data_IF_154210934732
#
_entry.id   IF_154210934732
#
_cell.length_a   1.000
_cell.length_b   1.000
_cell.length_c   1.000
_cell.angle_alpha   90.00
_cell.angle_beta   90.00
_cell.angle_gamma   90.00
#
_symmetry.space_group_name_H-M   'P 1'
#
loop_
_entity.id
_entity.type
_entity.pdbx_description
1 polymer ?
#
# COMPACT_ATOMS: atom_id res chain seq x y z
N UNK A 1 -19.71 8.37 5.30
CA UNK A 1 -20.42 8.85 7.33
C UNK A 1 -18.86 9.44 7.63
N UNK A 2 -17.35 9.83 7.33
CA UNK A 2 -16.25 10.04 7.79
C UNK A 2 -16.56 11.50 8.02
N UNK A 3 -17.48 12.58 6.87
CA UNK A 3 -17.58 13.75 6.76
C UNK A 3 -18.78 14.40 7.19
N UNK A 4 -19.60 13.07 8.19
CA UNK A 4 -20.38 13.35 8.84
C UNK A 4 -20.12 14.43 10.64
N UNK A 5 -20.38 15.52 10.47
CA UNK A 5 -19.88 16.21 11.89
C UNK A 5 -21.47 17.41 12.42
N UNK A 6 -20.94 17.46 13.67
CA UNK A 6 -22.21 18.38 14.37
C UNK A 6 -23.32 17.47 15.67
N UNK A 7 -24.43 18.21 15.73
CA UNK A 7 -25.39 17.55 16.70
C UNK A 7 -26.09 16.51 15.63
N UNK A 8 -26.25 15.58 16.60
CA UNK A 8 -27.02 14.19 16.14
C UNK A 8 -26.76 13.52 14.73
N UNK A 9 -25.53 13.45 14.43
CA UNK A 9 -24.44 12.95 13.90
C UNK A 9 -24.37 11.53 14.60
N UNK A 10 -24.63 10.65 15.11
CA UNK A 10 -24.67 9.36 16.16
C UNK A 10 -26.21 8.23 15.85
N UNK A 11 -27.20 9.53 15.50
CA UNK A 11 -28.53 9.09 14.95
C UNK A 11 -28.09 8.70 13.45
N UNK A 12 -27.42 9.67 12.66
CA UNK A 12 -27.32 9.62 11.49
C UNK A 12 -26.48 8.43 10.73
N UNK A 13 -25.72 8.37 12.24
CA UNK A 13 -24.40 7.00 11.03
C UNK A 13 -25.25 5.53 11.53
N UNK A 14 -26.06 5.94 12.64
CA UNK A 14 -26.60 5.00 13.01
C UNK A 14 -27.41 4.27 11.92
N UNK A 15 -28.52 5.37 11.09
CA UNK A 15 -29.60 5.16 10.62
C UNK A 15 -28.97 4.81 8.71
N UNK A 16 -27.59 4.81 8.95
CA UNK A 16 -27.05 4.31 7.73
C UNK A 16 -26.74 3.20 8.14
N UNK A 17 -26.10 2.67 9.00
CA UNK A 17 -25.65 1.28 9.37
C UNK A 17 -26.48 0.42 8.89
N UNK A 18 -28.05 0.81 9.63
CA UNK A 18 -29.05 0.01 9.14
C UNK A 18 -29.38 -0.25 8.23
N UNK A 19 -29.37 0.87 7.65
CA UNK A 19 -30.00 0.48 5.98
C UNK A 19 -28.82 -0.34 5.48
N UNK A 20 -27.94 0.03 5.88
CA UNK A 20 -27.09 -1.18 4.60
C UNK A 20 -26.53 -2.65 5.35
N UNK A 21 -27.06 -2.97 6.80
CA UNK A 21 -27.45 -4.02 7.01
C UNK A 21 -28.88 -4.53 6.79
N UNK A 22 -29.81 -4.30 6.51
CA UNK A 22 -31.45 -4.69 6.00
C UNK A 22 -31.10 -4.60 4.36
N UNK A 23 -29.84 -4.11 3.51
CA UNK A 23 -29.88 -4.45 2.29
C UNK A 23 -28.62 -5.70 2.27
N UNK A 24 -27.82 -5.80 3.40
CA UNK A 24 -27.20 -7.41 3.21
C UNK A 24 -28.30 -8.94 2.52
N UNK A 25 -27.41 -9.02 1.92
CA UNK A 25 -28.27 -10.29 0.82
C UNK A 25 -27.91 -11.92 2.19
N UNK A 26 -26.97 -11.79 2.65
CA UNK A 26 -26.67 -12.97 3.65
C UNK A 26 -25.96 -12.65 4.77
N UNK A 27 -25.82 -13.65 5.75
CA UNK A 27 -24.85 -13.34 7.00
C UNK A 27 -23.21 -13.29 6.85
N UNK A 28 -22.65 -13.17 5.51
CA UNK A 28 -21.68 -13.25 5.69
C UNK A 28 -21.05 -11.90 5.18
N UNK A 29 -22.04 -11.17 4.24
CA UNK A 29 -22.20 -9.71 3.86
C UNK A 29 -22.23 -8.75 5.29
N UNK A 30 -23.69 -9.08 5.92
CA UNK A 30 -23.23 -8.85 7.56
C UNK A 30 -21.91 -9.03 8.51
N UNK A 31 -21.76 -9.82 8.54
CA UNK A 31 -20.21 -10.30 9.21
C UNK A 31 -19.35 -9.22 8.52
N UNK A 32 -18.96 -9.42 7.11
CA UNK A 32 -17.94 -8.80 6.35
C UNK A 32 -18.28 -7.01 6.78
N UNK A 33 -19.57 -6.41 6.79
CA UNK A 33 -20.11 -5.30 7.03
C UNK A 33 -19.26 -4.89 8.33
N UNK A 34 -20.31 -5.48 9.11
CA UNK A 34 -19.70 -5.21 10.47
C UNK A 34 -18.14 -5.15 11.06
N UNK A 35 -17.10 -6.15 10.03
CA UNK A 35 -15.87 -5.70 10.52
C UNK A 35 -15.75 -4.97 9.45
N UNK A 36 -15.75 -4.19 8.66
CA UNK A 36 -15.45 -3.29 8.03
C UNK A 36 -15.78 -1.67 8.67
N UNK A 37 -16.58 -1.62 9.25
CA UNK A 37 -17.17 -0.57 10.65
C UNK A 37 -16.15 -0.60 11.89
N UNK A 38 -15.95 -1.74 12.17
CA UNK A 38 -15.35 -1.70 13.08
C UNK A 38 -13.04 -1.50 12.89
N UNK A 39 -13.29 -1.83 11.97
CA UNK A 39 -11.97 -1.65 10.84
C UNK A 39 -11.32 -2.77 11.27
N UNK A 40 -11.41 -3.90 11.45
CA UNK A 40 -10.82 -5.36 11.45
C UNK A 40 -11.56 -6.45 10.35
N UNK A 41 -11.18 -6.46 9.73
CA UNK A 41 -11.88 -7.27 8.32
C UNK A 41 -11.23 -8.92 8.77
N UNK A 42 -10.38 -9.09 9.22
CA UNK A 42 -9.58 -10.48 9.43
C UNK A 42 -9.50 -11.38 8.69
N UNK A 43 -9.21 -10.80 7.14
CA UNK A 43 -8.94 -11.77 6.21
C UNK A 43 -7.53 -12.79 6.15
N UNK A 44 -6.78 -12.16 6.73
CA UNK A 44 -5.32 -12.26 6.36
C UNK A 44 -4.46 -11.75 5.22
N UNK A 45 -5.58 -11.10 4.67
CA UNK A 45 -4.08 -10.84 3.40
C UNK A 45 -4.04 -9.12 4.04
N UNK A 46 -2.92 -8.79 3.53
CA UNK A 46 -1.88 -7.67 3.56
C UNK A 46 -2.17 -6.70 2.26
N UNK A 47 -2.09 -5.20 2.70
CA UNK A 47 -1.86 -4.83 1.15
C UNK A 47 -0.74 -5.20 0.17
N UNK A 48 0.19 -5.97 0.49
CA UNK A 48 1.18 -6.61 -0.55
C UNK A 48 0.83 -7.59 -0.60
N UNK A 49 -0.09 -8.13 -0.41
CA UNK A 49 -0.75 -9.45 -1.07
C UNK A 49 -1.79 -8.77 -1.79
N UNK A 50 -2.39 -7.67 -1.66
CA UNK A 50 -3.45 -7.22 -2.49
C UNK A 50 -2.96 -6.76 -4.03
N UNK A 51 -1.90 -6.10 -3.19
CA UNK A 51 -0.97 -5.63 -4.62
C UNK A 51 -0.20 -6.47 -5.47
N UNK A 52 0.11 -8.14 -5.01
CA UNK A 52 0.87 -8.81 -5.68
C UNK A 52 -0.20 -9.64 -6.74
N UNK A 53 -1.62 -9.52 -5.80
CA UNK A 53 -2.82 -10.20 -6.65
C UNK A 53 -3.47 -9.30 -7.94
N UNK A 54 -3.30 -8.22 -8.06
CA UNK A 54 -3.60 -7.14 -8.87
C UNK A 54 -2.66 -7.25 -9.84
N UNK A 55 -1.27 -7.37 -9.70
CA UNK A 55 -0.53 -7.25 -10.53
C UNK A 55 0.05 -8.84 -11.27
N UNK A 56 -0.42 -9.58 -10.32
CA UNK A 56 -0.51 -11.45 -11.41
C UNK A 56 -1.76 -11.11 -11.94
N UNK A 57 -2.79 -10.36 -11.95
CA UNK A 57 -4.05 -10.08 -12.12
C UNK A 57 -4.29 -9.71 -14.33
N UNK A 58 -3.79 -8.32 -13.98
CA UNK A 58 -3.14 -7.59 -15.02
C UNK A 58 -1.90 -8.09 -15.83
N UNK A 59 -1.21 -8.63 -15.54
CA UNK A 59 0.26 -9.49 -16.21
C UNK A 59 -0.97 -10.52 -16.64
N UNK A 60 -1.87 -11.27 -16.25
CA UNK A 60 -2.46 -12.42 -17.08
C UNK A 60 -3.34 -11.63 -17.85
N UNK A 61 -3.68 -11.17 -17.39
CA UNK A 61 -4.95 -10.45 -18.79
C UNK A 61 -4.73 -9.97 -19.68
N UNK A 62 -3.39 -8.66 -19.75
CA UNK A 62 -3.07 -8.18 -20.80
C UNK A 62 -1.79 -9.34 -21.70
N UNK A 63 -1.87 -10.39 -21.07
CA UNK A 63 -0.87 -11.30 -22.11
C UNK A 63 -2.31 -12.42 -22.91
N UNK A 64 -3.38 -12.54 -21.92
CA UNK A 64 -4.01 -13.73 -22.95
C UNK A 64 -3.71 -14.68 -21.89
N UNK A 65 -3.31 -14.98 -20.78
CA UNK A 65 -2.51 -15.94 -20.25
C UNK A 65 -3.23 -16.60 -19.41
N UNK A 66 -3.94 -17.95 -19.42
CA UNK A 66 -4.58 -18.73 -18.22
C UNK A 66 -3.69 -19.08 -17.14
N UNK A 67 -4.56 -18.86 -15.85
CA UNK A 67 -4.03 -19.49 -14.59
C UNK A 67 -3.40 -20.94 -14.62
N UNK A 68 -1.97 -21.33 -14.37
CA UNK A 68 -1.68 -22.39 -14.38
C UNK A 68 -1.13 -22.70 -16.00
N UNK A 69 -1.28 -22.15 -16.46
CA UNK A 69 -0.73 -22.46 -18.08
C UNK A 69 0.31 -22.77 -18.30
N UNK A 70 1.46 -23.66 -19.20
CA UNK A 70 2.72 -23.70 -19.51
C UNK A 70 3.36 -22.22 -20.04
N UNK A 71 2.44 -21.09 -20.38
CA UNK A 71 2.63 -19.79 -20.16
C UNK A 71 3.18 -19.20 -19.26
N UNK A 72 2.45 -19.48 -17.58
CA UNK A 72 2.94 -18.60 -16.82
C UNK A 72 4.39 -18.57 -16.11
N UNK A 73 4.95 -17.23 -16.63
CA UNK A 73 6.51 -17.00 -16.45
C UNK A 73 6.17 -16.41 -15.32
N UNK A 74 6.86 -17.30 -14.24
CA UNK A 74 7.07 -16.79 -12.54
C UNK A 74 7.95 -15.70 -12.19
N UNK A 75 8.98 -15.57 -13.18
CA UNK A 75 10.05 -14.10 -12.97
C UNK A 75 9.74 -13.22 -13.46
N UNK A 76 8.68 -13.19 -14.84
CA UNK A 76 8.18 -11.85 -15.62
C UNK A 76 6.98 -10.94 -14.40
N UNK A 77 6.14 -12.27 -13.79
CA UNK A 77 4.91 -11.50 -12.67
C UNK A 77 6.07 -11.32 -11.72
N UNK A 78 7.05 -11.67 -11.00
CA UNK A 78 7.68 -11.39 -10.02
C UNK A 78 8.26 -9.41 -10.34
N UNK A 79 8.69 -9.59 -11.42
CA UNK A 79 8.95 -8.12 -12.14
C UNK A 79 8.12 -7.30 -11.71
N UNK A 80 6.70 -7.63 -12.37
CA UNK A 80 5.78 -6.88 -12.36
C UNK A 80 5.33 -6.18 -10.73
N UNK A 81 5.18 -7.57 -9.71
CA UNK A 81 4.65 -7.24 -8.49
C UNK A 81 5.92 -6.01 -7.63
N UNK A 82 7.31 -6.61 -8.22
CA UNK A 82 8.31 -5.60 -7.81
C UNK A 82 8.12 -3.94 -8.03
N UNK A 83 7.70 -3.73 -9.67
CA UNK A 83 7.33 -2.80 -9.80
C UNK A 83 6.21 -1.72 -9.32
N UNK A 84 5.14 -2.79 -9.07
CA UNK A 84 3.99 -2.33 -8.40
C UNK A 84 4.48 -1.61 -7.28
N UNK A 85 4.90 -2.68 -5.90
CA UNK A 85 5.27 -2.08 -5.23
C UNK A 85 6.28 -1.32 -5.24
N UNK A 86 7.40 -1.04 -5.75
CA UNK A 86 8.08 0.16 -5.94
C UNK A 86 7.36 1.35 -6.31
N UNK A 87 6.44 1.50 -7.17
CA UNK A 87 5.64 2.75 -7.63
C UNK A 87 4.79 3.10 -6.53
N UNK A 88 4.43 1.88 -5.52
CA UNK A 88 3.22 2.37 -4.64
C UNK A 88 4.19 2.87 -3.35
N UNK A 89 4.90 2.71 -3.48
CA UNK A 89 6.10 2.82 -2.22
C UNK A 89 6.61 4.53 -2.56
N UNK A 90 6.42 4.75 -3.63
CA UNK A 90 6.40 6.29 -4.13
C UNK A 90 5.43 7.42 -3.70
N UNK A 91 4.07 6.58 -3.60
CA UNK A 91 2.70 7.52 -3.04
C UNK A 91 2.06 7.71 -2.12
N UNK A 92 3.19 7.60 -1.53
CA UNK A 92 2.72 7.66 0.39
C UNK A 92 1.79 6.67 0.38
N UNK A 93 2.30 4.87 -0.19
CA UNK A 93 0.93 4.05 0.00
C UNK A 93 -0.80 4.33 -0.14
N UNK A 94 -0.34 5.07 -0.67
CA UNK A 94 -2.52 5.29 -1.49
C UNK A 94 -1.99 4.41 -2.71
N UNK A 95 -3.14 3.61 -2.81
CA UNK A 95 -3.66 2.44 -3.65
C UNK A 95 -3.97 2.85 -4.72
N UNK A 96 -4.80 3.91 -4.72
CA UNK A 96 -6.08 5.14 -5.79
C UNK A 96 -4.74 5.32 -7.22
N UNK A 97 -3.58 5.61 -6.44
CA UNK A 97 -2.70 6.48 -7.54
C UNK A 97 -2.53 5.15 -8.82
N UNK A 98 -2.02 4.03 -7.91
CA UNK A 98 -1.28 3.02 -8.82
C UNK A 98 -2.46 2.19 -9.59
N UNK A 99 -3.34 1.90 -8.78
CA UNK A 99 -4.90 1.67 -9.42
C UNK A 99 -5.27 2.35 -10.68
N UNK A 100 -5.32 3.57 -10.79
CA UNK A 100 -5.82 4.71 -11.99
C UNK A 100 -4.44 4.30 -12.73
N UNK A 101 -3.32 4.74 -12.53
CA UNK A 101 -2.73 4.07 -13.26
C UNK A 101 -2.30 2.87 -14.22
N UNK A 102 -2.57 2.09 -13.72
CA UNK A 102 -3.05 0.90 -14.45
C UNK A 102 -4.64 0.47 -14.98
N UNK A 103 -5.48 1.53 -14.18
CA UNK A 103 -6.78 1.53 -15.41
C UNK A 103 -6.76 2.34 -16.92
N UNK A 104 -5.86 3.45 -16.35
CA UNK A 104 -5.73 4.14 -17.71
C UNK A 104 -4.96 3.24 -19.07
N UNK A 105 -3.99 2.82 -18.71
CA UNK A 105 -3.27 2.51 -19.77
C UNK A 105 -2.05 1.03 -19.07
N UNK A 106 -2.76 0.31 -18.38
CA UNK A 106 -2.46 -1.29 -17.99
C UNK A 106 -0.71 -0.86 -17.24
N UNK A 107 -0.25 -2.15 -17.01
CA UNK A 107 0.98 -2.21 -16.50
C UNK A 107 2.37 -1.56 -16.92
N UNK A 108 2.51 -0.84 -17.88
CA UNK A 108 3.55 0.08 -18.75
C UNK A 108 3.34 1.53 -18.17
N UNK A 109 1.73 1.98 -17.90
CA UNK A 109 1.58 3.20 -16.97
C UNK A 109 2.79 3.86 -15.52
N UNK A 110 3.22 2.50 -15.19
CA UNK A 110 3.31 2.24 -13.79
C UNK A 110 4.79 2.91 -13.73
N UNK A 111 5.82 2.90 -14.82
CA UNK A 111 6.81 3.98 -15.66
C UNK A 111 6.22 5.46 -15.03
N UNK A 112 5.80 5.84 -15.46
CA UNK A 112 4.93 7.29 -15.40
C UNK A 112 4.90 7.87 -13.89
N UNK A 113 4.60 6.72 -12.70
CA UNK A 113 4.97 7.35 -11.25
C UNK A 113 6.50 7.49 -11.16
N UNK A 114 6.53 8.78 -10.66
CA UNK A 114 8.04 9.19 -9.97
C UNK A 114 7.58 10.18 -9.05
N UNK A 115 8.71 10.16 -8.15
CA UNK A 115 8.69 11.12 -7.19
C UNK A 115 8.28 12.18 -7.31
N UNK A 116 7.73 13.43 -6.71
CA UNK A 116 7.07 14.19 -6.86
C UNK A 116 7.44 15.47 -5.65
N UNK A 117 7.45 16.28 -5.74
CA UNK A 117 7.71 17.35 -4.73
C UNK A 117 5.86 17.16 -3.92
N UNK A 118 5.71 17.62 -2.88
CA UNK A 118 5.15 17.44 -1.97
C UNK A 118 3.79 16.07 -1.81
N UNK A 119 4.22 14.88 -2.70
CA UNK A 119 3.93 13.57 -2.70
C UNK A 119 4.79 13.37 -1.74
N UNK A 120 4.33 12.32 -0.54
CA UNK A 120 5.15 11.73 0.21
C UNK A 120 5.48 10.53 0.08
N UNK A 121 6.50 9.87 0.32
CA UNK A 121 6.77 8.44 0.06
C UNK A 121 6.99 7.65 1.47
N UNK A 122 6.89 6.30 1.02
CA UNK A 122 6.55 5.44 2.09
C UNK A 122 8.07 5.30 2.76
N UNK A 123 7.99 5.69 3.92
CA UNK A 123 9.34 5.55 4.95
C UNK A 123 10.44 4.11 4.62
N UNK A 124 11.80 4.36 4.17
CA UNK A 124 12.46 3.20 4.76
C UNK A 124 12.63 2.57 6.38
N UNK A 125 12.33 1.64 6.53
CA UNK A 125 12.45 0.48 7.55
C UNK A 125 13.46 0.03 8.35
N UNK A 126 13.70 0.00 9.08
CA UNK A 126 14.69 -0.69 9.96
C UNK A 126 14.58 -2.02 10.11
N UNK A 127 15.51 -2.66 9.92
CA UNK A 127 15.41 -4.27 10.76
C UNK A 127 16.05 -4.33 12.11
N UNK A 128 15.13 -5.04 13.00
CA UNK A 128 16.02 -5.11 14.26
C UNK A 128 17.17 -6.25 14.07
N UNK A 129 18.38 -5.74 14.55
CA UNK A 129 19.44 -6.81 14.51
C UNK A 129 19.99 -6.61 15.79
N UNK A 130 20.53 -8.32 16.41
CA UNK A 130 21.10 -7.95 17.79
C UNK A 130 22.52 -8.59 18.42
N UNK A 131 23.31 -8.18 16.88
CA UNK A 131 25.15 -8.09 17.24
C UNK A 131 25.63 -7.35 15.97
N UNK A 132 26.11 -6.89 16.37
CA UNK A 132 26.93 -6.40 15.10
C UNK A 132 27.45 -7.00 14.05
N UNK A 133 28.32 -8.19 14.55
CA UNK A 133 28.39 -9.97 13.40
C UNK A 133 27.24 -9.93 12.61
N UNK A 134 26.13 -9.86 13.01
CA UNK A 134 25.11 -9.97 12.05
C UNK A 134 24.45 -9.22 10.87
N UNK A 135 25.35 -7.66 11.66
CA UNK A 135 25.08 -6.59 10.45
C UNK A 135 26.10 -6.46 9.41
N UNK A 136 27.71 -6.98 10.16
CA UNK A 136 28.76 -7.41 8.68
C UNK A 136 28.36 -8.42 7.99
N UNK A 137 27.89 -9.49 8.58
CA UNK A 137 27.42 -10.83 7.83
C UNK A 137 26.32 -10.55 7.20
N UNK A 138 25.59 -9.82 6.81
CA UNK A 138 24.18 -9.41 6.27
C UNK A 138 24.61 -8.44 5.29
N UNK A 139 25.93 -7.74 5.11
CA UNK A 139 26.05 -6.47 4.11
C UNK A 139 27.20 -7.30 3.95
N UNK A 140 27.93 -8.16 4.24
CA UNK A 140 29.57 -8.90 3.96
C UNK A 140 30.47 -7.37 3.76
N UNK A 141 31.66 -7.89 3.50
CA UNK A 141 32.91 -7.14 4.04
C UNK A 141 33.36 -6.14 3.55
N UNK A 142 32.88 -6.21 1.76
CA UNK A 142 33.29 -5.62 0.79
C UNK A 142 31.93 -4.44 0.67
N UNK A 143 31.16 -4.33 1.22
CA UNK A 143 29.97 -3.17 1.43
C UNK A 143 30.95 -2.21 2.77
N UNK A 144 30.43 -1.23 2.34
CA UNK A 144 30.69 -0.07 2.80
C UNK A 144 29.34 0.49 3.94
N UNK A 145 29.52 0.39 5.55
CA UNK A 145 28.93 0.96 6.31
C UNK A 145 28.84 1.87 6.82
N UNK A 146 27.81 2.71 7.00
CA UNK A 146 27.57 3.89 7.81
C UNK A 146 27.14 3.29 9.73
N UNK A 147 27.45 4.17 10.64
CA UNK A 147 26.97 3.81 11.55
C UNK A 147 26.08 5.48 12.40
N UNK A 148 24.50 5.56 12.34
CA UNK A 148 24.25 6.88 12.75
C UNK A 148 23.27 6.67 13.97
N UNK A 149 23.30 7.82 14.76
CA UNK A 149 22.66 7.60 15.91
C UNK A 149 20.98 7.48 15.63
N UNK A 150 20.35 6.47 16.16
CA UNK A 150 19.01 6.67 16.15
C UNK A 150 18.20 7.33 17.38
N UNK A 151 17.72 8.33 16.53
CA UNK A 151 17.57 9.34 17.58
C UNK A 151 15.84 9.07 18.08
N UNK A 152 15.50 9.42 19.52
CA UNK A 152 14.13 9.23 19.96
C UNK A 152 13.65 10.43 19.84
N UNK A 153 12.48 10.73 18.47
CA UNK A 153 11.45 11.43 18.39
C UNK A 153 10.49 11.18 16.93
N UNK A 154 9.97 11.95 16.58
CA UNK A 154 9.22 11.65 15.54
C UNK A 154 9.95 11.91 13.87
N UNK A 155 9.86 10.73 12.97
CA UNK A 155 9.77 11.21 11.53
C UNK A 155 9.25 11.92 11.30
N UNK A 156 10.25 13.02 10.44
CA UNK A 156 9.39 14.25 9.43
C UNK A 156 10.48 13.86 8.18
N UNK A 157 9.03 13.57 7.44
CA UNK A 157 9.65 14.13 5.59
C UNK A 157 9.27 15.24 5.03
N UNK A 158 10.06 16.10 5.03
CA UNK A 158 10.34 17.20 4.06
C UNK A 158 10.59 17.70 2.87
N UNK A 159 9.25 18.15 2.31
CA UNK A 159 9.53 18.87 1.52
C UNK A 159 9.33 20.13 1.08
N UNK A 160 10.22 20.79 -0.03
CA UNK A 160 10.05 22.01 -0.08
C UNK A 160 10.65 22.31 -1.58
N UNK A 161 9.42 23.28 -1.97
CA UNK A 161 9.98 23.88 -3.69
C UNK A 161 9.40 25.47 -3.56
N UNK A 162 9.66 26.37 -4.45
CA UNK A 162 9.31 27.72 -4.60
C UNK A 162 7.79 27.64 -4.20
N UNK A 163 6.99 27.09 -3.96
CA UNK A 163 5.77 27.29 -3.59
C UNK A 163 5.38 26.97 -2.30
N UNK A 164 6.41 26.37 -1.36
CA UNK A 164 6.61 26.29 0.22
C UNK A 164 6.53 24.85 1.01
N UNK A 165 6.36 24.83 1.94
CA UNK A 165 7.07 23.67 2.67
C UNK A 165 5.93 22.78 2.80
N UNK A 166 5.97 21.76 2.64
CA UNK A 166 4.92 20.31 3.47
C UNK A 166 5.91 19.58 4.15
N UNK A 167 5.58 19.03 5.48
CA UNK A 167 5.93 18.02 6.14
C UNK A 167 5.27 16.80 6.76
N UNK A 168 5.76 15.73 6.23
CA UNK A 168 4.92 14.24 6.09
C UNK A 168 5.38 13.63 7.37
N UNK A 169 4.44 13.06 8.40
CA UNK A 169 4.97 12.23 9.19
C UNK A 169 4.86 10.76 8.68
N UNK A 170 5.65 9.45 9.09
CA UNK A 170 5.71 8.57 9.16
C UNK A 170 4.46 7.88 8.78
#
# INVERSE_FOLDING_TARGET
MNELTGSGVNNKKKDIINNMMSKCSDKNSIIFLVRILISNIRVGCTIVSFLDAISEACYLHENNIKTHSKEYKKDEIKCVKNLLRSKYDLTKNDVSVVLNAIILKNISNLHEIKISTFSAVASMLGHPVNSIEAILQHYGEENRVTCEFKYDGVRCQIHYEEGGVRIFNR
#
